data_IF_540063246625
#
_entry.id   IF_540063246625
#
_cell.length_a   1.000
_cell.length_b   1.000
_cell.length_c   1.000
_cell.angle_alpha   90.00
_cell.angle_beta   90.00
_cell.angle_gamma   90.00
#
_symmetry.space_group_name_H-M   'P 1'
#
loop_
_entity.id
_entity.type
_entity.pdbx_description
1 polymer ?
#
# COMPACT_ATOMS: atom_id res chain seq x y z
N UNK A 1 3.10 -5.69 22.63
CA UNK A 1 3.44 -4.99 21.78
C UNK A 1 4.50 -4.10 22.30
N UNK A 2 5.70 -5.04 21.31
CA UNK A 2 7.14 -4.53 21.28
C UNK A 2 7.20 -3.33 21.35
N UNK A 3 7.28 -2.55 21.78
CA UNK A 3 7.47 -0.85 21.77
C UNK A 3 8.53 -0.83 19.62
N UNK A 4 8.02 -0.33 18.86
CA UNK A 4 9.54 -0.03 17.90
C UNK A 4 10.68 0.39 18.17
N UNK A 5 10.59 1.13 18.98
CA UNK A 5 12.09 1.44 19.85
C UNK A 5 12.64 0.26 20.48
N UNK A 6 11.80 -0.35 21.37
CA UNK A 6 12.20 -2.05 22.02
C UNK A 6 13.03 -2.99 20.61
N UNK A 7 12.29 -2.87 19.53
CA UNK A 7 12.82 -3.58 18.36
C UNK A 7 13.67 -3.58 17.69
N UNK A 8 13.96 -2.00 17.52
CA UNK A 8 14.82 -1.53 17.07
C UNK A 8 16.46 -1.76 17.93
N UNK A 9 15.96 -1.20 19.38
CA UNK A 9 16.94 -1.57 20.18
C UNK A 9 17.61 -3.23 20.62
N UNK A 10 16.60 -3.69 20.10
CA UNK A 10 17.07 -5.18 20.36
C UNK A 10 17.75 -5.75 19.36
N UNK A 11 17.73 -5.67 18.26
CA UNK A 11 18.33 -6.56 17.08
C UNK A 11 19.51 -5.25 16.39
N UNK A 12 21.01 -5.87 16.44
CA UNK A 12 21.78 -4.92 15.61
C UNK A 12 21.79 -3.87 14.31
N UNK A 13 21.67 -5.59 14.07
CA UNK A 13 21.57 -5.58 12.13
C UNK A 13 19.85 -4.88 11.76
N UNK A 14 19.00 -4.41 12.62
CA UNK A 14 18.11 -3.93 12.31
C UNK A 14 18.37 -2.54 12.38
N UNK A 15 19.14 -1.99 13.69
CA UNK A 15 19.38 -0.36 14.04
C UNK A 15 20.28 -0.30 12.93
N UNK A 16 21.44 -0.94 12.57
CA UNK A 16 22.35 -0.97 11.57
C UNK A 16 21.47 -0.79 10.29
N UNK A 17 20.91 -1.67 9.35
CA UNK A 17 19.63 -1.23 8.24
C UNK A 17 18.82 0.02 8.46
N UNK A 18 18.05 0.19 9.50
CA UNK A 18 17.46 1.42 9.47
C UNK A 18 18.28 2.59 9.63
N UNK A 19 19.32 3.00 10.10
CA UNK A 19 20.65 4.17 9.96
C UNK A 19 20.94 4.15 8.56
N UNK A 20 21.64 2.83 7.81
CA UNK A 20 22.22 3.01 6.56
C UNK A 20 20.96 3.52 5.53
N UNK A 21 19.89 3.25 5.69
CA UNK A 21 18.49 3.38 4.63
C UNK A 21 18.11 5.37 5.03
N UNK A 22 18.54 5.52 5.88
CA UNK A 22 17.79 6.93 6.25
C UNK A 22 19.24 7.30 5.92
N UNK A 23 20.21 7.30 5.86
CA UNK A 23 21.37 8.15 5.43
C UNK A 23 21.65 8.19 3.91
N UNK A 24 21.13 6.79 3.33
CA UNK A 24 21.47 6.82 2.02
C UNK A 24 20.07 6.58 1.11
N UNK A 25 19.14 6.57 1.45
CA UNK A 25 17.97 6.98 0.72
C UNK A 25 17.13 8.02 1.18
N UNK A 26 16.66 8.99 -0.04
CA UNK A 26 15.47 10.27 0.56
C UNK A 26 13.99 9.52 0.02
N UNK A 27 13.95 8.62 1.22
CA UNK A 27 12.05 8.46 1.71
C UNK A 27 11.32 8.90 2.15
N UNK A 28 9.78 9.28 2.00
CA UNK A 28 9.11 9.84 3.13
C UNK A 28 9.18 8.61 3.86
N UNK A 29 8.35 9.48 5.40
CA UNK A 29 8.06 8.28 6.22
C UNK A 29 6.89 7.60 6.10
N UNK A 30 6.01 7.49 5.41
CA UNK A 30 5.44 6.23 4.83
C UNK A 30 6.49 4.81 4.04
N UNK A 31 7.03 5.32 3.28
CA UNK A 31 8.69 4.40 2.42
C UNK A 31 9.01 4.07 2.94
N UNK A 32 9.70 4.48 4.08
CA UNK A 32 10.73 4.14 5.40
C UNK A 32 10.26 3.25 6.67
N UNK A 33 8.84 3.65 6.73
CA UNK A 33 8.30 2.61 8.10
C UNK A 33 7.25 1.22 6.91
N UNK A 34 7.12 1.32 5.86
CA UNK A 34 7.10 0.05 5.10
C UNK A 34 8.07 -0.61 4.84
N UNK A 35 9.14 -0.61 5.51
CA UNK A 35 10.68 -1.88 5.40
C UNK A 35 10.10 -2.86 6.98
N UNK A 36 9.36 -1.82 7.57
CA UNK A 36 9.09 -2.25 9.01
C UNK A 36 7.45 -2.71 9.19
N UNK A 37 6.62 -2.69 8.31
CA UNK A 37 5.47 -2.36 8.10
C UNK A 37 4.57 -3.30 8.96
N UNK A 38 4.97 -4.63 8.80
CA UNK A 38 3.92 -5.35 9.48
C UNK A 38 4.72 -5.69 11.21
N UNK A 39 5.82 -4.91 11.32
CA UNK A 39 6.71 -5.31 12.55
C UNK A 39 5.73 -4.82 14.15
N UNK A 40 4.69 -3.98 13.61
CA UNK A 40 4.08 -3.57 14.81
C UNK A 40 2.08 -2.99 13.74
N UNK A 41 1.45 -2.74 14.72
CA UNK A 41 0.13 -2.06 14.25
C UNK A 41 -0.17 -0.97 14.11
N UNK A 42 0.82 -0.18 14.32
CA UNK A 42 1.27 1.61 13.62
C UNK A 42 1.15 1.60 12.23
N UNK A 43 0.59 2.94 11.96
CA UNK A 43 0.64 3.63 10.49
C UNK A 43 2.13 3.49 10.04
N UNK A 44 2.09 2.55 8.53
CA UNK A 44 4.13 3.35 8.13
C UNK A 44 4.13 4.74 8.22
N UNK A 45 3.22 6.38 8.12
CA UNK A 45 4.10 7.23 8.35
C UNK A 45 4.57 7.51 9.95
N UNK A 46 3.91 6.85 10.69
CA UNK A 46 4.16 6.55 12.40
C UNK A 46 5.95 5.72 12.41
N UNK A 47 5.84 4.69 12.07
CA UNK A 47 7.28 3.79 11.99
C UNK A 47 8.07 5.06 11.38
N UNK A 48 8.28 5.54 10.07
CA UNK A 48 9.04 5.97 9.31
C UNK A 48 9.50 7.07 10.21
N UNK A 49 8.78 7.97 10.94
CA UNK A 49 9.10 9.22 11.66
C UNK A 49 9.91 8.40 12.96
N UNK A 50 9.48 7.42 13.48
CA UNK A 50 10.43 6.76 14.83
C UNK A 50 11.50 5.95 13.96
N UNK A 51 11.59 5.88 13.09
CA UNK A 51 13.15 4.91 11.90
C UNK A 51 13.97 6.30 11.82
N UNK A 52 13.26 7.14 11.43
CA UNK A 52 14.35 8.45 11.04
C UNK A 52 14.82 9.50 12.42
N UNK A 53 13.94 9.45 12.92
CA UNK A 53 14.58 10.05 14.47
C UNK A 53 15.74 9.07 15.17
N UNK A 54 15.08 8.34 15.52
CA UNK A 54 16.26 6.69 16.23
C UNK A 54 17.22 6.85 15.04
N UNK A 55 17.73 6.82 13.26
CA UNK A 55 18.94 7.28 12.68
C UNK A 55 19.99 8.52 13.48
N UNK A 56 18.87 9.22 13.33
CA UNK A 56 19.25 10.71 13.30
C UNK A 56 18.48 11.75 14.02
N UNK A 57 18.52 12.20 15.27
CA UNK A 57 17.48 12.88 16.12
C UNK A 57 17.53 14.34 15.29
N UNK A 58 18.18 15.27 14.60
CA UNK A 58 18.16 15.93 13.77
C UNK A 58 17.62 15.85 12.74
N UNK A 59 17.18 14.71 11.82
CA UNK A 59 16.92 14.23 10.46
C UNK A 59 15.29 14.59 10.27
N UNK A 60 15.71 15.61 9.27
CA UNK A 60 14.10 16.23 8.77
C UNK A 60 13.06 15.07 7.90
N UNK A 61 11.75 15.16 8.03
CA UNK A 61 11.17 14.35 7.07
C UNK A 61 11.17 14.81 5.23
N UNK A 62 11.29 13.57 4.82
CA UNK A 62 11.40 13.97 3.02
C UNK A 62 9.58 14.04 2.91
N UNK A 63 9.31 15.20 2.17
CA UNK A 63 8.65 15.35 1.64
C UNK A 63 7.79 14.14 0.60
N UNK A 64 6.14 13.61 0.55
CA UNK A 64 6.52 12.91 -0.15
C UNK A 64 6.58 12.90 -1.51
N UNK A 65 6.82 14.13 -2.10
CA UNK A 65 6.96 13.97 -3.73
C UNK A 65 8.29 14.38 -3.96
N UNK A 66 9.03 14.51 -2.61
CA UNK A 66 10.45 13.92 -3.00
C UNK A 66 10.86 12.87 -2.36
N UNK A 67 10.12 11.90 -2.51
CA UNK A 67 10.22 10.66 -2.33
C UNK A 67 11.02 9.99 -3.27
N UNK A 68 12.07 9.27 -3.16
CA UNK A 68 12.49 8.24 -4.62
C UNK A 68 11.89 7.20 -5.17
N UNK A 69 11.17 6.57 -3.95
CA UNK A 69 10.06 5.40 -4.36
C UNK A 69 8.70 5.72 -4.78
N UNK A 70 8.07 6.36 -3.90
CA UNK A 70 7.01 6.53 -4.45
C UNK A 70 6.64 7.90 -5.04
N UNK A 71 6.74 8.99 -5.14
CA UNK A 71 7.25 10.61 -5.67
C UNK A 71 6.00 11.30 -5.74
N UNK A 72 5.37 10.78 -3.89
CA UNK A 72 4.02 11.31 -3.99
C UNK A 72 2.91 10.74 -4.04
N UNK A 73 2.97 9.56 -4.33
CA UNK A 73 1.56 8.61 -4.36
C UNK A 73 0.76 8.97 -2.99
N UNK A 74 1.65 8.47 -1.84
CA UNK A 74 0.77 8.43 -0.81
C UNK A 74 0.22 9.47 -0.26
N UNK A 75 0.31 10.53 -1.01
CA UNK A 75 -0.93 12.05 -0.74
C UNK A 75 -1.55 11.28 -1.64
N UNK A 76 -1.88 10.78 -2.83
CA UNK A 76 -3.03 10.60 -3.66
C UNK A 76 -3.87 9.51 -3.67
N UNK A 77 -3.85 9.25 -2.26
CA UNK A 77 -4.58 8.15 -1.80
C UNK A 77 -6.09 8.39 -1.90
N UNK A 78 -6.84 9.28 -1.22
CA UNK A 78 -8.00 9.75 -2.03
C UNK A 78 -8.25 10.46 -3.48
N UNK A 79 -7.47 10.92 -3.80
CA UNK A 79 -8.22 11.20 -5.61
C UNK A 79 -7.80 9.57 -6.07
N UNK A 80 -7.23 8.51 -5.44
CA UNK A 80 -7.37 7.47 -6.54
C UNK A 80 -8.45 6.56 -5.55
N UNK A 81 -8.95 7.16 -4.45
CA UNK A 81 -10.05 6.58 -4.15
C UNK A 81 -11.52 7.33 -5.16
N UNK A 82 -11.51 8.22 -5.72
CA UNK A 82 -12.36 8.52 -6.19
C UNK A 82 -12.65 8.22 -7.32
N UNK A 83 -11.70 7.92 -7.62
CA UNK A 83 -11.37 7.46 -9.31
C UNK A 83 -11.99 6.06 -9.54
N UNK A 84 -11.67 5.06 -8.21
CA UNK A 84 -12.64 3.51 -7.86
C UNK A 84 -13.47 3.96 -7.97
N UNK A 85 -14.33 4.68 -7.00
CA UNK A 85 -15.90 5.61 -6.70
C UNK A 85 -16.55 5.84 -8.04
N UNK A 86 -16.11 6.77 -8.98
CA UNK A 86 -16.59 6.73 -10.20
C UNK A 86 -16.60 5.84 -11.52
N UNK A 87 -15.32 4.93 -11.23
CA UNK A 87 -15.42 3.60 -11.99
C UNK A 87 -16.26 2.89 -11.83
N UNK A 88 -17.43 2.82 -10.64
CA UNK A 88 -17.72 1.78 -9.56
C UNK A 88 -19.33 2.33 -9.75
N UNK A 89 -19.19 3.21 -10.69
CA UNK A 89 -21.25 4.00 -10.65
C UNK A 89 -21.95 3.44 -11.62
N UNK A 90 -21.27 2.90 -12.48
CA UNK A 90 -22.09 1.92 -13.55
C UNK A 90 -22.39 0.28 -13.34
N UNK A 91 -22.12 0.12 -11.77
CA UNK A 91 -22.19 -1.25 -11.72
C UNK A 91 -22.38 -1.39 -10.56
N UNK A 92 -23.61 -2.52 -10.60
CA UNK A 92 -23.85 -3.40 -9.47
C UNK A 92 -23.33 -4.06 -8.37
N UNK A 93 -23.33 -3.84 -7.27
CA UNK A 93 -22.07 -5.07 -6.51
C UNK A 93 -22.22 -4.87 -5.11
N UNK A 94 -22.05 -5.88 -4.38
CA UNK A 94 -21.99 -5.92 -3.01
C UNK A 94 -20.50 -5.99 -2.64
N UNK A 95 -19.71 -6.69 -3.00
CA UNK A 95 -18.30 -6.86 -2.35
C UNK A 95 -17.52 -6.66 -3.59
N UNK A 96 -16.35 -5.54 -3.61
CA UNK A 96 -15.24 -5.73 -3.79
C UNK A 96 -13.50 -5.61 -3.68
N UNK A 97 -12.79 -5.49 -4.63
CA UNK A 97 -11.35 -5.94 -3.72
C UNK A 97 -10.60 -4.46 -5.06
N UNK A 98 -9.86 -3.89 -3.92
CA UNK A 98 -8.68 -3.23 -4.74
C UNK A 98 -7.24 -3.82 -4.72
N UNK A 99 -6.89 -3.98 -6.42
CA UNK A 99 -5.25 -3.95 -7.16
C UNK A 99 -4.84 -2.77 -7.30
N UNK A 100 -3.65 -3.21 -6.97
CA UNK A 100 -2.54 -2.04 -7.49
C UNK A 100 -1.37 -2.30 -8.76
N UNK A 101 -1.74 -2.02 -9.76
CA UNK A 101 -0.40 -1.91 -10.57
C UNK A 101 0.60 -1.35 -10.20
N UNK A 102 1.31 -2.27 -9.70
CA UNK A 102 2.90 -1.18 -9.65
C UNK A 102 3.95 -1.31 -10.73
N UNK A 103 4.72 0.10 -11.04
CA UNK A 103 5.49 0.60 -11.65
C UNK A 103 6.74 -0.42 -11.28
N UNK A 104 7.29 -0.62 -12.60
CA UNK A 104 8.27 -1.29 -12.76
C UNK A 104 9.89 -0.59 -12.25
N UNK A 105 9.77 0.29 -11.99
CA UNK A 105 10.79 1.14 -11.15
C UNK A 105 10.49 0.99 -9.62
N UNK A 106 9.58 0.81 -9.31
CA UNK A 106 8.56 0.99 -8.00
C UNK A 106 9.35 -0.50 -7.60
N UNK A 107 8.69 -1.55 -7.92
CA UNK A 107 9.11 -3.09 -7.60
C UNK A 107 10.33 -3.49 -7.97
N UNK A 108 11.57 -2.60 -8.75
CA UNK A 108 12.67 -2.85 -8.43
C UNK A 108 13.46 -2.33 -7.35
N UNK A 109 12.59 -0.75 -7.13
CA UNK A 109 13.68 -0.28 -6.22
C UNK A 109 13.82 -0.84 -4.68
N UNK A 110 12.11 -1.40 -4.65
CA UNK A 110 11.45 -2.02 -3.01
C UNK A 110 12.36 -3.09 -3.12
N UNK A 111 12.88 -4.42 -4.36
CA UNK A 111 13.16 -4.94 -3.82
C UNK A 111 15.12 -5.17 -3.38
N UNK A 112 15.26 -3.40 -3.58
CA UNK A 112 16.90 -3.40 -3.27
C UNK A 112 16.67 -2.89 -1.76
N UNK A 113 15.52 -1.95 -1.27
CA UNK A 113 15.51 -1.75 -0.08
C UNK A 113 15.07 -2.46 1.06
N UNK A 114 14.32 -3.78 0.60
CA UNK A 114 13.94 -4.52 1.65
C UNK A 114 15.31 -5.81 1.93
N UNK A 115 16.72 -5.66 1.03
CA UNK A 115 17.34 -6.87 1.31
C UNK A 115 17.48 -6.76 2.64
N UNK A 116 17.97 -5.51 3.74
CA UNK A 116 18.45 -5.43 5.11
C UNK A 116 17.41 -5.62 5.67
N UNK A 117 16.14 -5.63 5.66
CA UNK A 117 15.18 -5.97 6.58
C UNK A 117 14.74 -7.76 6.78
N UNK A 118 14.15 -8.01 8.08
CA UNK A 118 13.70 -9.23 7.81
C UNK A 118 12.10 -9.51 6.92
N UNK A 119 12.32 -10.19 5.68
CA UNK A 119 11.18 -10.31 4.78
C UNK A 119 9.89 -10.64 5.51
N UNK A 120 9.44 -10.78 6.65
CA UNK A 120 8.44 -10.96 7.21
C UNK A 120 8.00 -9.60 7.78
N UNK A 121 8.52 -8.35 8.07
CA UNK A 121 8.25 -7.23 7.92
C UNK A 121 8.01 -6.35 7.32
N UNK A 122 8.34 -6.54 5.84
CA UNK A 122 8.53 -5.61 4.82
C UNK A 122 7.33 -5.88 4.31
N UNK A 123 6.34 -4.64 4.00
CA UNK A 123 5.61 -4.41 3.52
C UNK A 123 5.57 -3.64 2.12
N UNK A 124 4.86 -4.83 0.52
CA UNK A 124 4.96 -3.91 0.06
C UNK A 124 4.21 -2.23 -0.63
N UNK A 125 4.56 -2.12 -1.31
CA UNK A 125 3.81 -0.64 -1.75
C UNK A 125 2.47 -1.04 -2.25
N UNK A 126 2.05 -2.11 -2.80
CA UNK A 126 1.11 -2.70 -3.64
C UNK A 126 0.15 -2.56 -2.09
N UNK A 127 0.53 -3.54 -1.32
CA UNK A 127 -0.45 -3.66 -0.40
C UNK A 127 -0.98 -2.40 0.74
N UNK A 128 0.39 -1.71 1.04
CA UNK A 128 -0.11 -0.29 1.67
C UNK A 128 -1.57 0.52 0.34
N UNK A 129 -0.90 0.54 -0.73
CA UNK A 129 -1.96 1.18 -1.09
C UNK A 129 -3.30 0.47 -1.47
N UNK A 130 -3.86 -1.03 -1.91
CA UNK A 130 -4.99 -1.74 -2.02
C UNK A 130 -5.46 -1.52 -0.57
N UNK A 131 -4.84 -1.15 0.69
CA UNK A 131 -5.16 -1.29 1.64
C UNK A 131 -5.69 0.14 2.37
N UNK A 132 -5.38 1.15 2.04
CA UNK A 132 -5.42 2.48 2.13
C UNK A 132 -6.22 3.15 0.99
N UNK A 133 -6.16 2.82 -0.78
CA UNK A 133 -7.26 2.72 -1.17
C UNK A 133 -8.78 2.65 -1.08
N UNK A 134 -8.78 0.96 -0.84
CA UNK A 134 -9.50 0.09 -0.07
C UNK A 134 -10.15 0.47 1.10
N UNK A 135 -9.90 0.97 1.88
CA UNK A 135 -10.54 1.77 3.08
C UNK A 135 -11.73 2.47 2.88
N UNK A 136 -11.14 3.91 2.19
CA UNK A 136 -11.73 4.93 1.88
C UNK A 136 -12.55 4.71 1.09
N UNK A 137 -12.88 3.69 0.09
CA UNK A 137 -13.85 3.67 -0.64
C UNK A 137 -14.71 2.55 -0.10
N UNK A 138 -14.45 1.50 0.52
CA UNK A 138 -15.55 1.03 1.99
C UNK A 138 -16.21 2.12 2.77
N UNK A 139 -15.29 3.05 3.16
CA UNK A 139 -16.44 3.90 3.83
C UNK A 139 -17.13 4.79 3.20
N UNK A 140 -16.53 5.16 1.71
CA UNK A 140 -17.99 5.91 1.21
C UNK A 140 -18.74 5.07 0.32
N UNK A 141 -18.89 3.96 0.53
CA UNK A 141 -20.04 2.94 -0.33
C UNK A 141 -20.54 1.94 1.14
N UNK A 142 -21.71 1.65 0.89
CA UNK A 142 -22.12 0.60 1.30
C UNK A 142 -21.32 -1.15 1.24
N UNK A 143 -20.86 -1.27 0.09
CA UNK A 143 -20.07 -2.72 -0.41
C UNK A 143 -19.04 -2.67 0.63
N UNK A 144 -18.38 -4.12 0.87
CA UNK A 144 -17.44 -4.42 1.81
C UNK A 144 -16.46 -5.17 0.99
N UNK A 145 -15.19 -4.95 1.36
CA UNK A 145 -14.11 -5.63 0.93
C UNK A 145 -13.63 -7.02 0.77
N UNK A 146 -13.92 -7.67 -0.39
CA UNK A 146 -13.43 -9.22 0.04
C UNK A 146 -12.48 -9.61 -1.03
N UNK A 147 -11.39 -10.46 -0.27
CA UNK A 147 -10.19 -11.11 -0.63
C UNK A 147 -10.28 -12.05 -1.50
N UNK A 148 -11.27 -12.75 -1.33
CA UNK A 148 -11.40 -14.86 -2.15
C UNK A 148 -12.22 -13.98 -3.13
N UNK A 149 -13.35 -14.04 -3.17
CA UNK A 149 -14.68 -13.93 -3.88
C UNK A 149 -15.28 -12.69 -4.24
N UNK A 150 -14.38 -11.41 -4.47
CA UNK A 150 -15.19 -9.93 -4.66
C UNK A 150 -16.16 -9.83 -6.51
N UNK A 151 -17.00 -9.47 -6.18
CA UNK A 151 -18.07 -9.08 -7.12
C UNK A 151 -17.39 -8.11 -8.19
N UNK A 152 -16.52 -7.77 -7.90
CA UNK A 152 -15.54 -6.52 -8.39
C UNK A 152 -14.52 -6.04 -8.07
N UNK A 153 -13.33 -6.81 -9.23
CA UNK A 153 -12.39 -6.10 -8.52
C UNK A 153 -11.78 -5.19 -9.49
N UNK A 154 -11.23 -3.76 -8.47
CA UNK A 154 -10.68 -2.34 -8.99
C UNK A 154 -9.78 -2.82 -9.52
N UNK A 155 -8.50 -2.30 -10.38
CA UNK A 155 -7.33 -2.52 -10.72
C UNK A 155 -6.44 -0.87 -10.67
N UNK A 156 -6.48 -0.23 -9.99
CA UNK A 156 -5.44 0.96 -10.01
C UNK A 156 -4.22 1.15 -10.17
N UNK A 157 -3.81 1.75 -11.57
CA UNK A 157 -2.75 2.38 -11.74
C UNK A 157 -2.16 3.77 -11.55
N UNK A 158 -1.36 3.63 -10.42
CA UNK A 158 -0.78 5.38 -9.78
C UNK A 158 -0.11 6.00 -10.94
N UNK A 159 0.83 5.60 -11.94
CA UNK A 159 1.60 6.26 -12.94
C UNK A 159 0.71 7.07 -13.65
N UNK A 160 -0.55 6.47 -13.80
CA UNK A 160 -1.32 7.31 -14.85
C UNK A 160 -2.77 8.18 -14.19
N UNK A 161 -3.05 7.31 -12.66
CA UNK A 161 -4.30 7.87 -12.11
C UNK A 161 -5.36 7.35 -12.76
N UNK A 162 -5.32 6.10 -13.07
CA UNK A 162 -6.73 5.32 -13.51
C UNK A 162 -7.18 4.20 -12.80
N UNK A 163 -8.50 3.94 -12.81
CA UNK A 163 -8.58 2.81 -12.05
C UNK A 163 -9.97 1.92 -13.28
N UNK A 164 -9.56 0.74 -13.45
CA UNK A 164 -10.22 -0.42 -14.51
C UNK A 164 -10.96 -1.16 -13.20
N UNK A 165 -12.14 -1.55 -14.44
CA UNK A 165 -12.95 -2.85 -13.89
C UNK A 165 -12.89 -4.26 -14.09
N UNK A 166 -12.93 -4.91 -13.31
CA UNK A 166 -12.80 -6.45 -13.65
C UNK A 166 -13.85 -6.73 -12.88
N UNK A 167 -15.26 -7.41 -13.71
CA UNK A 167 -16.08 -8.00 -12.97
C UNK A 167 -15.96 -9.29 -13.20
N UNK A 168 -16.95 -10.44 -12.39
CA UNK A 168 -16.99 -11.43 -11.82
C UNK A 168 -17.72 -12.17 -13.05
N UNK A 169 -17.58 -12.86 -13.57
CA UNK A 169 -18.51 -13.13 -14.55
C UNK A 169 -19.73 -13.99 -13.80
N UNK A 170 -21.48 -14.00 -14.23
CA UNK A 170 -22.46 -14.26 -13.30
C UNK A 170 -22.71 -15.53 -14.63
N UNK A 171 -23.22 -16.85 -13.94
CA UNK A 171 -23.16 -18.28 -14.60
C UNK A 171 -24.05 -18.46 -14.80
N UNK A 172 -25.43 -18.60 -15.69
CA UNK A 172 -26.48 -18.52 -15.78
C UNK A 172 -27.37 -20.29 -16.75
N UNK A 173 -27.49 -20.63 -16.23
CA UNK A 173 -28.29 -22.25 -16.43
C UNK A 173 -29.33 -22.63 -16.66
N UNK A 174 -29.89 -23.27 -17.57
CA UNK A 174 -31.47 -23.32 -18.38
C UNK A 174 -31.15 -24.32 -19.03
N UNK A 175 -32.34 -24.49 -19.59
CA UNK A 175 -32.98 -25.94 -20.61
C UNK A 175 -33.80 -24.99 -21.88
N UNK A 176 -33.78 -24.92 -22.63
CA UNK A 176 -34.72 -24.26 -23.85
C UNK A 176 -35.34 -25.66 -24.18
N UNK A 177 -36.15 -25.76 -24.48
CA UNK A 177 -37.33 -26.91 -25.94
C UNK A 177 -37.62 -26.00 -27.07
N UNK A 178 -36.48 -26.31 -28.05
CA UNK A 178 -36.78 -26.12 -29.43
C UNK A 178 -38.29 -26.83 -29.89
N UNK A 179 -39.11 -25.96 -30.37
CA UNK A 179 -40.28 -26.84 -31.45
C UNK A 179 -40.11 -26.87 -32.56
#
# INVERSE_FOLDING_TARGET
MEDLVSLLEGDPRVERAVTEEVERHRLCDSCLGRLLGKADHGTNSQRGQIMRQFADPEAEPVPPVDCALCEGLVEEYEDLAKEVQVALEDYEWDSFLVGTKVPKRVARMEKDLAKPFPSAWVEPLKSEVNREVGRRVEEASDGEVNFETPDITVLVDPEVNTATVQVRSVYVYGRYSKL
#
